data_IF_218175529286
#
_entry.id   IF_218175529286
#
_cell.length_a   1.000
_cell.length_b   1.000
_cell.length_c   1.000
_cell.angle_alpha   90.00
_cell.angle_beta   90.00
_cell.angle_gamma   90.00
#
_symmetry.space_group_name_H-M   'P 1'
#
loop_
_entity.id
_entity.type
_entity.pdbx_description
1 polymer ?
#
# COMPACT_ATOMS: atom_id res chain seq x y z
N UNK A 1 -1.39 8.66 26.26
CA UNK A 1 -0.84 9.64 25.77
C UNK A 1 0.36 9.41 24.98
N UNK A 2 1.40 8.48 25.87
CA UNK A 2 2.60 7.66 25.03
C UNK A 2 2.51 7.51 23.51
N UNK A 3 1.48 6.62 23.84
CA UNK A 3 1.29 5.53 22.54
C UNK A 3 1.07 6.72 21.24
N UNK A 4 -0.18 7.89 21.59
CA UNK A 4 -0.76 8.63 20.31
C UNK A 4 0.49 9.25 20.13
N UNK A 5 1.04 10.20 20.71
CA UNK A 5 2.49 10.60 19.91
C UNK A 5 3.54 10.35 19.44
N UNK A 6 3.64 8.83 19.67
CA UNK A 6 4.77 7.69 19.20
C UNK A 6 4.77 7.66 17.82
N UNK A 7 2.91 7.07 17.69
CA UNK A 7 1.99 7.43 16.05
C UNK A 7 2.55 8.11 15.22
N UNK A 8 1.80 9.30 15.92
CA UNK A 8 1.88 10.62 14.97
C UNK A 8 3.34 11.07 14.63
N UNK A 9 4.54 10.93 16.05
CA UNK A 9 5.86 10.97 15.23
C UNK A 9 5.97 10.28 13.63
N UNK A 10 6.06 8.78 13.99
CA UNK A 10 6.20 8.10 13.02
C UNK A 10 5.53 7.95 11.65
N UNK A 11 4.03 8.37 11.91
CA UNK A 11 3.34 9.10 10.39
C UNK A 11 3.76 10.17 9.98
N UNK A 12 4.66 11.20 10.80
CA UNK A 12 5.37 12.73 10.02
C UNK A 12 6.50 11.94 9.42
N UNK A 13 7.15 10.89 10.46
CA UNK A 13 8.46 10.65 9.71
C UNK A 13 7.99 9.58 7.99
N UNK A 14 7.01 8.87 8.02
CA UNK A 14 6.77 8.14 6.79
C UNK A 14 6.74 9.43 5.54
N UNK A 15 5.08 10.55 6.14
CA UNK A 15 4.90 11.01 4.88
C UNK A 15 5.94 11.83 4.57
N UNK A 16 7.55 12.45 5.66
CA UNK A 16 8.61 13.29 4.98
C UNK A 16 9.53 12.56 4.17
N UNK A 17 9.32 11.00 4.07
CA UNK A 17 9.97 9.71 3.97
C UNK A 17 9.43 9.66 2.16
N UNK A 18 8.19 9.79 2.18
CA UNK A 18 7.26 9.61 1.05
C UNK A 18 7.62 11.20 -0.31
N UNK A 19 8.01 12.11 0.86
CA UNK A 19 8.06 13.52 0.32
C UNK A 19 9.74 13.55 -0.76
N UNK A 20 10.44 12.62 0.02
CA UNK A 20 12.02 12.74 -0.29
C UNK A 20 12.33 11.68 -1.50
N UNK A 21 11.90 10.40 -1.22
CA UNK A 21 11.73 9.08 -2.02
C UNK A 21 9.96 8.94 -2.20
N UNK A 22 9.68 8.95 -3.57
CA UNK A 22 8.57 8.40 -3.98
C UNK A 22 8.32 6.71 -3.64
N UNK A 23 9.69 6.26 -3.53
CA UNK A 23 9.25 4.91 -3.41
C UNK A 23 8.75 3.98 -2.68
N UNK A 24 7.85 3.17 -3.07
CA UNK A 24 6.69 2.13 -2.00
C UNK A 24 7.64 1.60 -1.28
N UNK A 25 8.97 1.08 -1.50
CA UNK A 25 9.41 -0.49 -1.50
C UNK A 25 10.30 -0.04 -0.25
N UNK A 26 9.66 0.15 1.11
CA UNK A 26 10.27 0.92 1.94
C UNK A 26 10.51 0.00 3.24
N UNK A 27 11.45 0.08 4.48
CA UNK A 27 11.45 -0.55 5.43
C UNK A 27 10.99 0.62 6.22
N UNK A 28 9.66 0.10 7.44
CA UNK A 28 9.68 1.51 8.29
C UNK A 28 10.12 1.54 9.73
N UNK A 29 10.50 2.49 9.55
CA UNK A 29 11.41 2.64 10.82
C UNK A 29 10.63 2.39 12.37
N UNK A 30 11.25 1.50 13.03
CA UNK A 30 10.62 0.79 13.73
C UNK A 30 9.39 -0.24 13.73
N UNK A 31 9.73 -0.99 12.56
CA UNK A 31 9.08 -1.98 11.98
C UNK A 31 10.00 -3.31 11.55
N UNK A 32 10.08 -4.19 12.37
CA UNK A 32 11.11 -5.15 12.37
C UNK A 32 10.22 -6.91 12.10
N UNK A 33 11.53 -7.64 11.57
CA UNK A 33 10.55 -9.22 11.17
C UNK A 33 9.93 -9.72 12.16
N UNK A 34 9.65 -9.26 13.28
CA UNK A 34 8.79 -9.61 14.25
C UNK A 34 7.60 -8.88 14.51
N UNK A 35 7.34 -8.05 14.49
CA UNK A 35 6.48 -7.16 13.36
C UNK A 35 5.56 -7.62 12.58
N UNK A 36 6.03 -8.27 11.57
CA UNK A 36 5.77 -8.44 10.67
C UNK A 36 5.10 -10.03 10.26
N UNK A 37 5.92 -11.01 11.14
CA UNK A 37 5.58 -12.07 11.79
C UNK A 37 4.30 -12.19 12.67
N UNK A 38 3.96 -11.42 13.51
CA UNK A 38 2.40 -10.86 14.34
C UNK A 38 1.67 -10.48 13.32
N UNK A 39 1.82 -9.60 12.67
CA UNK A 39 0.92 -8.78 11.20
C UNK A 39 0.74 -9.76 10.50
N UNK A 40 1.43 -11.44 10.31
CA UNK A 40 0.83 -12.39 8.94
C UNK A 40 0.18 -13.20 9.75
N UNK A 41 -0.17 -13.44 11.09
CA UNK A 41 -0.94 -14.27 11.53
C UNK A 41 -2.29 -14.19 11.68
N UNK A 42 -2.77 -12.56 11.42
CA UNK A 42 -3.88 -11.85 10.96
C UNK A 42 -5.07 -13.31 10.36
N UNK A 43 -5.87 -13.67 10.77
CA UNK A 43 -7.06 -14.36 9.89
C UNK A 43 -7.80 -13.34 8.67
N UNK A 44 -7.41 -12.50 8.53
CA UNK A 44 -8.39 -11.06 8.24
C UNK A 44 -7.61 -10.74 6.86
N UNK A 45 -6.06 -10.63 6.64
CA UNK A 45 -5.00 -10.98 6.24
C UNK A 45 -5.72 -11.24 4.80
N UNK A 46 -5.63 -10.63 3.17
CA UNK A 46 -5.79 -11.68 2.18
C UNK A 46 -4.42 -12.45 1.50
N UNK A 47 -4.53 -13.65 1.62
CA UNK A 47 -3.55 -14.31 1.21
C UNK A 47 -3.59 -14.24 -0.30
N UNK A 48 -2.75 -14.08 -1.39
CA UNK A 48 -2.65 -14.23 -3.03
C UNK A 48 -1.30 -14.41 -3.03
N UNK A 49 -1.57 -15.22 -3.69
CA UNK A 49 -0.46 -16.33 -4.68
C UNK A 49 -0.10 -15.05 -5.95
N UNK A 50 1.28 -15.18 -6.21
CA UNK A 50 1.50 -14.14 -7.49
C UNK A 50 0.90 -14.43 -8.79
N UNK A 51 0.77 -15.75 -8.75
CA UNK A 51 -0.26 -16.37 -10.34
C UNK A 51 -1.65 -16.16 -10.19
N UNK A 52 -2.40 -15.69 -8.78
CA UNK A 52 -3.56 -15.60 -9.02
C UNK A 52 -3.82 -14.32 -9.21
N UNK A 53 -3.13 -13.40 -9.24
CA UNK A 53 -3.26 -11.93 -10.09
C UNK A 53 -3.20 -11.99 -11.41
N UNK A 54 -3.73 -11.39 -11.66
CA UNK A 54 -4.76 -11.75 -13.47
C UNK A 54 -4.01 -10.33 -13.71
N UNK A 55 -4.27 -9.10 -13.38
CA UNK A 55 -3.30 -8.19 -13.65
C UNK A 55 -2.77 -6.81 -12.73
N UNK A 56 -1.86 -6.36 -12.56
CA UNK A 56 -1.25 -5.38 -11.56
C UNK A 56 -0.87 -4.53 -12.51
N UNK A 57 -1.26 -2.63 -12.36
CA UNK A 57 -0.95 -1.67 -12.67
C UNK A 57 -1.42 -0.29 -12.03
N UNK A 58 -0.94 0.63 -12.26
CA UNK A 58 -0.90 2.06 -11.18
C UNK A 58 -1.80 2.98 -12.37
N UNK A 59 -2.26 3.61 -11.68
CA UNK A 59 -2.54 5.16 -12.34
C UNK A 59 -1.91 6.30 -11.65
N UNK A 60 -1.66 7.25 -12.19
CA UNK A 60 -1.57 8.78 -11.48
C UNK A 60 -2.85 9.80 -11.60
N UNK A 61 -3.61 9.72 -10.66
CA UNK A 61 -4.73 10.71 -10.70
C UNK A 61 -3.79 12.25 -10.22
N UNK A 62 -5.25 13.55 -10.43
CA UNK A 62 -4.44 14.86 -9.52
C UNK A 62 -4.68 14.71 -8.07
N UNK A 63 -5.22 14.22 -7.54
CA UNK A 63 -5.40 13.57 -5.97
C UNK A 63 -4.44 12.66 -5.30
N UNK A 64 -3.77 11.54 -6.38
CA UNK A 64 -2.96 10.58 -5.44
C UNK A 64 -2.47 9.70 -6.31
N UNK A 65 -1.56 8.63 -6.16
CA UNK A 65 -1.41 7.59 -6.97
C UNK A 65 -1.95 6.14 -6.65
N UNK A 66 -2.52 5.84 -7.36
CA UNK A 66 -3.77 4.50 -7.15
C UNK A 66 -2.85 3.36 -8.03
N UNK A 67 -3.22 2.25 -6.70
CA UNK A 67 -2.28 0.96 -7.49
C UNK A 67 -3.53 -0.17 -7.94
N UNK A 68 -3.84 -0.27 -8.81
CA UNK A 68 -5.32 -1.44 -9.85
C UNK A 68 -4.73 -2.64 -9.61
N UNK A 69 -5.27 -3.68 -9.05
CA UNK A 69 -5.32 -4.87 -8.89
C UNK A 69 -6.07 -5.96 -8.92
N UNK A 70 -6.44 -6.46 -9.79
CA UNK A 70 -7.27 -7.55 -10.23
C UNK A 70 -6.67 -8.97 -9.96
N UNK A 71 -7.03 -10.03 -9.47
CA UNK A 71 -6.83 -11.62 -8.98
C UNK A 71 -8.26 -11.97 -8.82
N UNK A 72 -8.00 -13.76 -8.60
CA UNK A 72 -9.16 -14.41 -8.72
C UNK A 72 -8.98 -15.44 -7.55
N UNK A 73 -10.25 -14.52 -7.06
CA UNK A 73 -10.31 -15.72 -5.69
C UNK A 73 -12.04 -16.57 -5.64
N UNK A 74 -11.83 -17.76 -5.04
CA UNK A 74 -12.71 -18.43 -5.09
C UNK A 74 -13.37 -18.69 -6.76
N UNK A 75 -12.53 -18.39 -7.91
CA UNK A 75 -13.30 -18.72 -9.18
C UNK A 75 -13.78 -17.56 -9.87
N UNK A 76 -13.91 -15.80 -8.93
CA UNK A 76 -14.13 -15.02 -9.83
C UNK A 76 -13.38 -13.73 -9.50
N UNK A 77 -13.07 -13.34 -10.29
CA UNK A 77 -12.60 -12.20 -10.33
C UNK A 77 -12.80 -11.10 -9.79
N UNK A 78 -11.72 -10.36 -8.96
CA UNK A 78 -12.16 -8.95 -8.19
C UNK A 78 -11.14 -7.90 -8.33
N UNK A 79 -11.78 -6.93 -8.62
CA UNK A 79 -11.04 -5.70 -9.04
C UNK A 79 -10.69 -4.62 -7.72
N UNK A 80 -9.59 -4.26 -7.32
CA UNK A 80 -9.18 -3.97 -6.32
C UNK A 80 -8.60 -2.26 -6.03
N UNK A 81 -8.62 -1.02 -5.82
CA UNK A 81 -7.86 -0.01 -5.76
C UNK A 81 -7.55 0.56 -4.40
N UNK A 82 -6.16 0.13 -4.44
CA UNK A 82 -4.90 1.31 -3.30
C UNK A 82 -4.12 2.31 -3.59
N UNK A 83 -4.48 3.39 -2.42
CA UNK A 83 -4.01 4.22 -2.19
C UNK A 83 -3.34 4.66 -0.88
N UNK A 84 -3.00 5.71 -1.16
CA UNK A 84 -1.61 5.92 0.36
C UNK A 84 -2.33 6.90 1.16
N UNK A 85 -3.03 7.09 1.91
CA UNK A 85 -3.84 8.01 2.66
C UNK A 85 -2.48 8.88 3.06
N UNK A 86 -2.35 10.27 2.95
CA UNK A 86 -1.41 11.30 3.95
C UNK A 86 -1.80 11.84 5.12
N UNK A 87 -3.48 11.91 5.28
CA UNK A 87 -3.38 12.21 6.31
C UNK A 87 -5.22 12.28 6.32
N UNK A 88 -6.02 12.07 7.48
CA UNK A 88 -7.16 12.52 7.69
C UNK A 88 -7.57 13.98 8.19
N UNK A 89 -7.60 14.86 7.35
CA UNK A 89 -8.81 15.74 7.06
C UNK A 89 -9.82 15.84 8.19
N UNK A 90 -9.58 16.72 9.65
CA UNK A 90 -10.76 16.79 10.11
C UNK A 90 -12.09 17.59 9.41
N UNK A 91 -13.06 17.04 9.84
CA UNK A 91 -14.53 17.76 9.14
C UNK A 91 -14.07 19.02 9.76
N UNK A 92 -15.05 20.04 8.85
CA UNK A 92 -15.89 19.98 7.36
C UNK A 92 -15.57 19.94 6.36
N UNK A 93 -14.60 19.34 6.07
CA UNK A 93 -14.04 19.49 4.58
C UNK A 93 -15.01 18.66 3.98
N UNK A 94 -15.31 18.80 2.75
CA UNK A 94 -16.16 17.47 1.36
C UNK A 94 -15.33 16.88 1.38
N UNK A 95 -13.84 16.06 1.53
CA UNK A 95 -13.02 15.21 0.80
C UNK A 95 -12.06 15.12 2.18
N UNK A 96 -12.42 14.28 3.42
CA UNK A 96 -11.88 13.83 4.68
C UNK A 96 -10.49 13.16 4.13
N UNK A 97 -9.81 13.50 3.15
CA UNK A 97 -8.55 12.18 2.93
C UNK A 97 -7.53 12.86 2.20
N UNK A 98 -6.03 13.30 2.45
CA UNK A 98 -5.61 13.35 1.41
C UNK A 98 -4.49 12.47 1.16
N UNK A 99 -4.25 12.09 -0.06
CA UNK A 99 -3.83 10.93 -0.56
C UNK A 99 -2.44 11.61 -0.95
N UNK A 100 -1.06 10.81 -0.83
CA UNK A 100 0.17 10.87 -1.48
C UNK A 100 0.30 10.23 -2.61
N UNK A 101 0.75 11.13 -3.42
CA UNK A 101 1.86 10.77 -4.97
C UNK A 101 3.10 9.85 -5.00
N UNK A 102 2.93 8.71 -4.82
CA UNK A 102 3.97 7.72 -4.34
C UNK A 102 4.10 6.90 -5.76
N UNK A 103 5.37 6.38 -5.54
CA UNK A 103 5.71 5.47 -7.01
C UNK A 103 5.35 4.31 -7.06
N UNK A 104 4.60 3.58 -7.49
CA UNK A 104 3.90 2.15 -7.40
C UNK A 104 4.63 0.64 -8.56
N UNK A 105 5.56 2.23 -9.20
CA UNK A 105 6.08 1.33 -10.71
C UNK A 105 7.62 0.07 -9.88
N UNK A 106 8.59 -0.04 -8.85
CA UNK A 106 9.32 -1.20 -7.94
C UNK A 106 8.22 -2.01 -7.70
N UNK A 107 7.26 -1.80 -7.24
CA UNK A 107 6.25 -2.76 -6.70
C UNK A 107 5.24 -3.71 -7.63
N UNK A 108 4.75 -2.72 -8.45
CA UNK A 108 4.20 -3.55 -9.64
C UNK A 108 4.96 -4.54 -10.49
N UNK A 109 6.51 -4.09 -10.66
CA UNK A 109 7.40 -5.06 -11.22
C UNK A 109 8.05 -5.62 -10.98
N UNK A 110 8.12 -5.79 -9.23
CA UNK A 110 8.50 -6.64 -8.43
C UNK A 110 7.71 -8.13 -8.22
N UNK A 111 6.35 -7.77 -8.42
CA UNK A 111 5.37 -9.11 -8.43
C UNK A 111 5.31 -9.58 -10.21
N UNK A 112 5.28 -8.76 -11.04
CA UNK A 112 5.37 -9.57 -12.65
C UNK A 112 6.67 -10.00 -12.69
N UNK A 113 7.98 -9.72 -12.13
CA UNK A 113 9.64 -10.41 -12.35
C UNK A 113 9.16 -11.96 -11.08
N UNK A 114 7.95 -11.79 -10.48
CA UNK A 114 7.80 -13.20 -9.70
C UNK A 114 6.77 -14.25 -10.12
N UNK A 115 5.70 -13.66 -11.13
CA UNK A 115 4.49 -14.05 -11.71
C UNK A 115 5.25 -15.14 -12.86
N UNK A 116 5.13 -16.45 -13.21
CA UNK A 116 5.15 -17.90 -13.78
C UNK A 116 4.80 -17.29 -15.11
N UNK A 117 5.59 -16.92 -15.84
CA UNK A 117 5.12 -16.62 -17.66
C UNK A 117 5.00 -18.13 -18.39
N UNK A 118 3.54 -17.76 -17.72
CA UNK A 118 3.05 -19.06 -18.68
C UNK A 118 2.54 -18.94 -20.14
N UNK A 119 3.86 -19.25 -20.85
CA UNK A 119 3.73 -18.76 -22.03
C UNK A 119 3.09 -19.88 -23.04
#
# INVERSE_FOLDING_TARGET
>A
EAKKKWWDAIRQRQTVHFLKSKDTMITHDGYDENNLEEDMENEKNVELRFDDILDISFEEKDWGSVLLIEYEEDGKNEKHQYSIAQDWVKYPAKEPTKYMKVDWEPFVQYIKDRQKITR
#
